data_IF_847634728550
#
_entry.id   IF_847634728550
#
_cell.length_a   1.000
_cell.length_b   1.000
_cell.length_c   1.000
_cell.angle_alpha   90.00
_cell.angle_beta   90.00
_cell.angle_gamma   90.00
#
_symmetry.space_group_name_H-M   'P 1'
#
loop_
_entity.id
_entity.type
_entity.pdbx_description
1 polymer ?
#
# COMPACT_ATOMS: atom_id res chain seq x y z
N UNK A 1 25.40 14.78 -5.65
CA UNK A 1 24.30 13.92 -5.46
C UNK A 1 23.31 13.96 -6.75
N UNK A 2 22.86 12.98 -7.22
CA UNK A 2 21.54 13.96 -8.14
C UNK A 2 20.19 14.65 -7.50
N UNK A 3 19.07 15.45 -7.83
CA UNK A 3 18.44 15.81 -7.62
C UNK A 3 17.50 14.82 -7.04
N UNK A 4 17.21 13.79 -8.18
CA UNK A 4 16.67 12.42 -7.93
C UNK A 4 17.47 11.58 -6.14
N UNK A 5 18.49 11.64 -6.20
CA UNK A 5 18.50 10.76 -4.67
C UNK A 5 18.35 11.72 -3.64
N UNK A 6 18.16 12.94 -3.95
CA UNK A 6 17.96 14.28 -2.94
C UNK A 6 16.36 14.04 -2.96
N UNK A 7 15.38 13.65 -3.63
CA UNK A 7 13.83 13.75 -3.53
C UNK A 7 13.57 12.37 -2.63
N UNK A 8 14.40 11.10 -3.63
CA UNK A 8 14.13 9.91 -2.37
C UNK A 8 14.57 9.91 -0.93
N UNK A 9 15.52 10.95 -0.67
CA UNK A 9 15.53 10.64 1.25
C UNK A 9 15.01 11.76 1.47
N UNK A 10 14.62 13.01 0.82
CA UNK A 10 13.51 13.72 1.61
C UNK A 10 11.79 13.31 1.55
N UNK A 11 11.58 12.55 0.66
CA UNK A 11 10.48 11.89 0.66
C UNK A 11 10.22 10.44 2.00
N UNK A 12 11.25 10.07 1.83
CA UNK A 12 11.68 9.17 3.15
C UNK A 12 11.78 9.39 4.28
N UNK A 13 12.39 10.44 4.32
CA UNK A 13 12.39 11.12 5.80
C UNK A 13 11.05 11.86 6.21
N UNK A 14 10.50 12.22 4.81
CA UNK A 14 9.09 12.55 5.19
C UNK A 14 7.99 11.51 5.67
N UNK A 15 8.08 10.29 4.98
CA UNK A 15 7.31 8.69 5.54
C UNK A 15 7.75 8.76 6.70
N UNK A 16 9.06 8.79 7.03
CA UNK A 16 9.91 8.39 8.25
C UNK A 16 8.99 9.41 9.77
N UNK A 17 9.03 10.21 9.44
CA UNK A 17 8.86 11.35 10.33
C UNK A 17 7.54 11.51 10.61
N UNK A 18 6.31 11.43 9.49
CA UNK A 18 5.27 10.52 9.38
C UNK A 18 4.94 9.61 10.38
N UNK A 19 5.29 8.52 10.41
CA UNK A 19 5.11 7.73 10.84
C UNK A 19 5.62 7.63 12.38
N UNK A 20 6.66 8.28 12.48
CA UNK A 20 6.92 8.58 14.15
C UNK A 20 6.21 9.75 14.58
N UNK A 21 5.61 10.28 13.76
CA UNK A 21 4.17 11.50 14.80
C UNK A 21 2.75 10.33 14.93
N UNK A 22 2.90 9.40 13.66
CA UNK A 22 1.26 8.68 14.02
C UNK A 22 1.64 7.41 15.11
N UNK A 23 3.04 6.93 14.91
CA UNK A 23 2.89 5.61 16.22
C UNK A 23 3.28 6.95 17.38
N UNK A 24 3.22 7.55 17.73
CA UNK A 24 3.60 8.30 19.04
C UNK A 24 5.24 8.17 19.45
N UNK A 25 6.22 7.87 18.76
CA UNK A 25 7.63 7.60 19.10
C UNK A 25 8.46 8.60 18.65
N UNK A 26 7.80 9.93 18.67
CA UNK A 26 8.28 10.94 19.18
C UNK A 26 8.74 11.76 20.69
N UNK A 27 9.90 12.05 21.06
CA UNK A 27 10.18 11.96 22.54
C UNK A 27 10.01 13.60 22.62
N UNK A 28 9.05 14.04 23.01
CA UNK A 28 8.24 15.18 23.24
C UNK A 28 7.20 15.72 23.98
N UNK A 29 7.17 16.24 24.79
CA UNK A 29 6.01 17.00 25.63
C UNK A 29 5.08 17.49 24.85
N UNK A 30 4.91 17.51 23.19
CA UNK A 30 3.98 18.16 22.40
C UNK A 30 2.98 17.35 21.69
N UNK A 31 2.33 16.84 21.65
CA UNK A 31 1.28 16.20 21.24
C UNK A 31 0.93 16.50 20.25
N UNK A 32 1.36 15.70 19.25
CA UNK A 32 0.84 15.85 17.58
C UNK A 32 -0.31 14.93 17.32
N UNK A 33 -0.93 16.14 16.83
CA UNK A 33 -2.20 15.55 15.94
C UNK A 33 -1.99 13.93 14.99
N UNK A 34 -2.50 12.46 15.36
CA UNK A 34 -1.90 11.72 14.54
C UNK A 34 -2.28 12.08 13.00
N UNK A 35 -3.11 12.39 12.94
CA UNK A 35 -4.21 12.75 11.85
C UNK A 35 -3.13 13.68 10.52
N UNK A 36 -2.03 14.18 11.65
CA UNK A 36 -1.04 14.99 10.76
C UNK A 36 0.30 13.99 10.34
N UNK A 37 0.35 12.99 11.67
CA UNK A 37 1.31 12.13 10.54
C UNK A 37 0.99 11.10 9.55
N UNK A 38 -0.22 10.84 9.91
CA UNK A 38 -0.98 9.85 8.15
C UNK A 38 -0.50 10.80 7.03
N UNK A 39 -0.98 12.38 7.10
CA UNK A 39 -1.16 13.02 5.89
C UNK A 39 0.18 13.27 5.51
N UNK A 40 1.35 13.33 6.69
CA UNK A 40 2.89 13.74 6.19
C UNK A 40 3.37 12.45 5.50
N UNK A 41 2.95 11.18 5.82
CA UNK A 41 3.48 10.09 5.61
C UNK A 41 2.68 9.37 4.08
N UNK A 42 1.41 9.84 3.89
CA UNK A 42 0.52 9.94 2.67
C UNK A 42 1.36 10.90 1.82
N UNK A 43 1.68 12.45 1.93
CA UNK A 43 2.51 12.81 0.52
C UNK A 43 3.79 12.43 0.60
N UNK A 44 4.54 11.85 1.32
CA UNK A 44 6.09 11.28 1.40
C UNK A 44 5.56 9.93 0.32
N UNK A 45 4.29 9.67 0.35
CA UNK A 45 4.68 7.94 -0.41
C UNK A 45 3.67 8.65 -1.86
N UNK A 46 3.43 9.52 -1.91
CA UNK A 46 2.67 10.07 -3.22
C UNK A 46 3.94 10.32 -4.12
N UNK A 47 4.98 11.43 -3.33
CA UNK A 47 5.82 12.13 -3.80
C UNK A 47 7.36 10.98 -4.28
N UNK A 48 7.44 10.00 -3.75
CA UNK A 48 8.49 9.17 -3.75
C UNK A 48 8.24 8.36 -4.89
N UNK A 49 6.39 7.81 -5.66
CA UNK A 49 6.15 7.08 -6.62
C UNK A 49 5.97 7.73 -7.98
N UNK A 50 5.99 9.01 -7.87
CA UNK A 50 5.78 9.60 -9.02
C UNK A 50 6.77 9.62 -10.20
N UNK A 51 8.05 9.07 -9.88
CA UNK A 51 8.93 8.79 -10.51
C UNK A 51 8.56 7.80 -11.12
N UNK A 52 8.26 7.11 -10.70
CA UNK A 52 8.12 5.62 -11.70
C UNK A 52 6.58 5.64 -12.38
N UNK A 53 5.45 6.80 -12.41
CA UNK A 53 4.42 6.73 -13.10
C UNK A 53 5.06 7.50 -14.62
N UNK A 54 6.04 8.87 -14.05
CA UNK A 54 6.78 9.94 -15.53
C UNK A 54 7.18 9.26 -16.03
N UNK A 55 8.57 8.71 -15.42
CA UNK A 55 9.58 8.24 -15.85
C UNK A 55 9.34 6.53 -16.65
N UNK A 56 8.58 5.61 -16.44
CA UNK A 56 8.31 4.63 -16.64
C UNK A 56 9.40 3.67 -15.89
N UNK A 57 10.33 4.31 -14.73
CA UNK A 57 11.38 3.53 -14.51
C UNK A 57 11.28 3.20 -13.06
N UNK A 58 11.00 1.71 -12.29
CA UNK A 58 11.05 2.07 -11.16
C UNK A 58 12.46 1.10 -10.27
N UNK A 59 13.22 1.66 -9.62
CA UNK A 59 14.74 0.46 -9.34
C UNK A 59 14.16 0.82 -7.66
N UNK A 60 13.92 -0.57 -7.23
CA UNK A 60 13.38 -0.89 -6.16
C UNK A 60 15.22 -1.01 -5.57
N UNK A 61 16.36 -0.32 -5.01
CA UNK A 61 17.62 -1.34 -4.36
C UNK A 61 16.86 -1.54 -2.51
N UNK A 62 17.19 -2.73 -2.63
CA UNK A 62 16.94 -2.94 -1.41
C UNK A 62 18.82 -3.21 -0.65
N UNK A 63 18.83 -2.49 0.80
CA UNK A 63 19.96 -2.68 1.19
C UNK A 63 21.09 -3.64 1.51
N UNK A 64 19.89 -5.13 1.53
CA UNK A 64 20.84 -5.92 1.39
C UNK A 64 21.51 -6.83 0.48
N UNK A 65 23.15 -6.85 0.45
CA UNK A 65 23.71 -7.34 -0.52
C UNK A 65 23.56 -8.28 -0.84
N UNK A 66 22.40 -9.65 -0.28
CA UNK A 66 22.00 -10.80 -1.13
C UNK A 66 20.73 -10.91 -1.82
N UNK A 67 20.24 -9.55 -2.18
CA UNK A 67 19.05 -8.75 -2.83
C UNK A 67 19.29 -8.08 -4.30
N UNK A 68 19.40 -8.51 -4.99
CA UNK A 68 19.90 -7.35 -6.80
C UNK A 68 19.10 -6.33 -6.26
N UNK A 69 19.43 -5.40 -7.04
CA UNK A 69 18.43 -4.22 -7.59
C UNK A 69 17.33 -4.91 -8.39
N UNK A 70 15.79 -4.48 -8.19
CA UNK A 70 14.99 -4.75 -9.15
C UNK A 70 14.24 -3.80 -9.40
N UNK A 71 14.50 -3.82 -11.05
CA UNK A 71 13.98 -2.53 -12.47
C UNK A 71 12.57 -2.68 -13.02
N UNK A 72 11.86 -2.23 -12.29
CA UNK A 72 10.70 -2.18 -13.22
C UNK A 72 10.58 -1.38 -14.36
N UNK A 73 10.00 -1.74 -15.70
CA UNK A 73 10.31 -0.94 -16.73
C UNK A 73 8.85 -1.00 -17.76
N UNK A 74 8.54 0.37 -18.21
CA UNK A 74 7.16 0.47 -18.77
C UNK A 74 5.72 0.60 -18.11
N UNK A 75 5.25 -0.06 -18.68
CA UNK A 75 3.71 -0.37 -18.09
C UNK A 75 3.64 -0.61 -16.88
N UNK A 76 4.54 -1.53 -16.13
CA UNK A 76 4.90 -2.10 -14.94
C UNK A 76 5.20 -1.12 -13.26
N UNK A 77 6.35 -0.35 -14.24
CA UNK A 77 6.73 0.58 -13.61
C UNK A 77 5.76 1.98 -13.57
N UNK A 78 4.82 2.41 -14.39
CA UNK A 78 3.82 3.29 -14.69
C UNK A 78 2.62 2.89 -13.26
N UNK A 79 2.07 1.80 -13.32
CA UNK A 79 0.98 1.59 -12.53
C UNK A 79 1.41 1.05 -11.32
N UNK A 80 2.64 0.55 -10.83
CA UNK A 80 3.07 0.56 -9.58
C UNK A 80 3.09 2.13 -8.75
N UNK A 81 4.08 3.18 -10.05
CA UNK A 81 4.28 4.24 -9.59
C UNK A 81 2.59 5.21 -9.67
N UNK A 82 1.69 5.22 -10.53
CA UNK A 82 0.08 5.30 -10.41
C UNK A 82 -0.79 4.90 -9.09
N UNK A 83 -0.41 4.05 -8.88
CA UNK A 83 -0.55 2.80 -7.56
C UNK A 83 0.11 3.68 -6.51
N UNK A 84 0.69 3.74 -6.26
CA UNK A 84 1.19 4.07 -4.84
C UNK A 84 1.40 5.52 -4.50
N UNK A 85 0.64 6.00 -6.15
CA UNK A 85 -0.01 7.86 -5.61
C UNK A 85 -0.90 8.07 -5.22
N UNK A 86 -1.90 7.24 -5.68
CA UNK A 86 -3.42 6.74 -5.27
C UNK A 86 -3.26 6.27 -3.68
N UNK A 87 -2.61 5.74 -3.54
CA UNK A 87 -2.69 4.81 -2.11
C UNK A 87 -2.01 6.12 -0.92
N UNK A 88 -0.76 7.25 -1.97
CA UNK A 88 -0.83 8.63 -0.96
C UNK A 88 -1.23 9.10 -0.76
N UNK A 89 -2.03 9.34 -1.85
CA UNK A 89 -3.00 10.75 -1.73
C UNK A 89 -4.61 9.98 -0.69
N UNK A 90 -4.61 9.24 -1.17
CA UNK A 90 -6.00 8.30 -0.61
C UNK A 90 -5.68 8.36 1.01
N UNK A 91 -4.19 8.48 2.00
CA UNK A 91 -4.18 8.23 2.86
C UNK A 91 -3.76 9.48 3.76
N UNK A 92 -3.26 10.60 2.91
CA UNK A 92 -3.17 12.34 2.79
C UNK A 92 -4.33 13.30 3.06
N UNK A 93 -4.99 12.55 2.14
CA UNK A 93 -6.82 12.85 2.36
C UNK A 93 -7.24 12.55 3.13
N UNK A 94 -7.45 11.04 3.80
CA UNK A 94 -7.75 10.53 5.14
C UNK A 94 -7.47 11.51 6.21
N UNK A 95 -6.06 11.64 6.54
CA UNK A 95 -5.51 12.46 7.60
C UNK A 95 -6.17 14.02 7.56
N UNK A 96 -6.17 14.68 6.53
CA UNK A 96 -6.58 16.25 6.56
C UNK A 96 -8.34 15.92 6.56
N UNK A 97 -9.26 14.94 6.29
CA UNK A 97 -10.24 14.77 6.66
C UNK A 97 -10.38 14.87 8.17
N UNK A 98 -9.62 13.28 9.05
CA UNK A 98 -9.70 13.14 10.58
C UNK A 98 -8.82 14.81 10.92
N UNK A 99 -8.03 15.13 10.63
CA UNK A 99 -7.64 16.71 11.35
C UNK A 99 -8.93 17.91 11.44
N UNK A 100 -9.77 17.51 10.09
CA UNK A 100 -10.59 18.58 10.34
C UNK A 100 -12.13 18.31 11.22
N UNK A 101 -12.41 16.84 11.14
CA UNK A 101 -13.33 16.08 12.05
C UNK A 101 -13.05 14.95 12.55
N UNK A 102 -12.39 14.76 13.79
CA UNK A 102 -11.92 14.31 14.64
C UNK A 102 -12.64 13.03 14.89
N UNK A 103 -12.03 11.82 14.70
CA UNK A 103 -12.48 10.34 15.47
C UNK A 103 -13.91 9.89 13.91
N UNK A 104 -14.01 10.81 12.46
CA UNK A 104 -14.48 10.42 11.63
C UNK A 104 -14.64 9.10 10.96
N UNK A 105 -13.26 9.12 10.76
CA UNK A 105 -12.86 7.88 9.93
C UNK A 105 -12.56 6.17 10.81
N UNK A 106 -12.70 6.80 12.55
CA UNK A 106 -12.77 5.62 12.95
C UNK A 106 -14.64 5.09 12.99
N UNK A 107 -15.39 6.28 13.05
CA UNK A 107 -16.77 6.34 12.72
C UNK A 107 -17.27 5.71 11.27
N UNK A 108 -16.73 6.15 10.65
CA UNK A 108 -17.25 5.82 9.07
C UNK A 108 -16.78 4.49 9.13
N UNK A 109 -15.82 4.32 9.36
CA UNK A 109 -14.93 2.73 9.33
C UNK A 109 -15.76 1.15 10.06
N UNK A 110 -16.91 2.16 11.28
CA UNK A 110 -17.66 1.06 11.71
C UNK A 110 -18.68 1.13 11.19
N UNK A 111 -19.38 2.19 10.03
CA UNK A 111 -20.33 1.51 9.20
C UNK A 111 -19.98 0.31 8.30
N UNK A 112 -21.04 -0.19 8.17
CA UNK A 112 -20.98 -1.53 6.86
C UNK A 112 -20.55 -1.01 5.72
N UNK A 113 -20.81 0.23 5.19
CA UNK A 113 -20.50 0.83 4.08
C UNK A 113 -19.32 0.93 4.02
N UNK A 114 -18.21 1.90 4.98
CA UNK A 114 -16.93 1.93 5.21
C UNK A 114 -16.00 1.39 5.13
N UNK A 115 -16.80 -0.10 6.52
CA UNK A 115 -15.86 -1.31 6.05
C UNK A 115 -15.65 -1.62 4.69
N UNK A 116 -16.71 -1.92 3.89
CA UNK A 116 -16.75 -2.61 2.87
C UNK A 116 -16.19 -1.83 1.44
N UNK A 117 -15.87 -0.25 1.52
CA UNK A 117 -15.16 0.48 0.72
C UNK A 117 -13.60 0.68 1.59
N UNK A 118 -13.15 0.48 2.84
CA UNK A 118 -11.76 -0.03 3.23
C UNK A 118 -11.31 -1.44 2.68
N UNK A 119 -12.10 -2.33 2.54
CA UNK A 119 -11.79 -3.81 2.36
C UNK A 119 -11.58 -3.28 0.45
N UNK A 120 -12.12 -2.70 0.12
CA UNK A 120 -12.47 -2.94 -1.58
C UNK A 120 -11.15 -2.22 -1.95
N UNK A 121 -10.74 -0.84 -1.20
CA UNK A 121 -9.73 0.17 -1.63
C UNK A 121 -7.99 -1.12 -1.63
N UNK A 122 -8.07 -1.40 -0.23
CA UNK A 122 -6.96 -2.00 0.01
C UNK A 122 -6.84 -3.71 -0.95
N UNK A 123 -8.00 -4.48 -1.30
CA UNK A 123 -7.79 -5.44 -1.84
C UNK A 123 -7.68 -5.04 -3.27
N UNK A 124 -8.44 -4.28 -3.99
CA UNK A 124 -7.47 -3.43 -5.45
C UNK A 124 -6.43 -3.18 -5.39
N UNK A 125 -6.09 -2.62 -4.21
CA UNK A 125 -4.23 -2.15 -4.19
C UNK A 125 -3.47 -3.14 -3.82
N UNK A 126 -3.88 -4.48 -3.24
CA UNK A 126 -3.32 -5.58 -3.37
C UNK A 126 -3.07 -6.45 -4.81
N UNK A 127 -4.39 -6.25 -5.29
CA UNK A 127 -4.52 -6.88 -6.99
C UNK A 127 -3.30 -6.18 -7.86
N UNK A 128 -3.40 -4.97 -7.98
CA UNK A 128 -1.98 -4.39 -8.41
C UNK A 128 -0.55 -4.52 -8.36
N UNK A 129 -0.54 -4.79 -7.00
CA UNK A 129 0.59 -5.26 -6.45
C UNK A 129 0.85 -6.88 -6.69
N UNK A 130 -0.19 -7.24 -6.89
CA UNK A 130 0.53 -9.09 -6.85
C UNK A 130 0.70 -9.02 -8.59
N UNK A 131 -0.22 -8.53 -9.37
CA UNK A 131 0.29 -8.40 -11.10
C UNK A 131 1.21 -7.77 -11.12
N UNK A 132 1.61 -6.85 -10.53
CA UNK A 132 3.10 -6.17 -10.30
C UNK A 132 4.31 -7.14 -10.31
N UNK A 133 4.14 -7.77 -9.28
CA UNK A 133 5.16 -8.99 -8.69
C UNK A 133 5.29 -10.19 -9.50
N UNK A 134 4.07 -10.64 -9.77
CA UNK A 134 3.77 -11.61 -11.03
C UNK A 134 4.32 -11.07 -12.35
N UNK A 135 4.30 -10.41 -12.74
CA UNK A 135 4.80 -9.82 -14.41
C UNK A 135 6.40 -9.35 -14.67
N UNK A 136 6.94 -9.31 -12.72
CA UNK A 136 8.11 -9.20 -12.80
C UNK A 136 8.55 -7.55 -13.08
N UNK A 137 10.04 -8.00 -12.64
CA UNK A 137 11.41 -7.05 -12.59
C UNK A 137 11.42 -7.52 -14.93
N UNK A 138 11.88 -5.79 -15.45
CA UNK A 138 12.99 -6.47 -16.54
C UNK A 138 13.97 -7.55 -16.40
N UNK A 139 14.63 -7.73 -15.00
CA UNK A 139 15.60 -9.12 -15.22
C UNK A 139 14.77 -10.23 -15.20
N UNK A 140 13.52 -10.50 -14.94
CA UNK A 140 12.70 -10.94 -14.67
C UNK A 140 11.98 -11.52 -15.95
N UNK A 141 12.25 -10.65 -17.14
CA UNK A 141 11.26 -11.13 -18.29
C UNK A 141 13.12 -11.52 -19.22
N UNK A 142 13.97 -11.42 -18.73
CA UNK A 142 15.23 -12.41 -19.00
C UNK A 142 15.25 -13.74 -19.64
N UNK A 143 15.38 -14.78 -20.88
CA UNK A 143 15.48 -15.75 -20.61
C UNK A 143 16.40 -16.97 -19.98
N UNK A 144 16.07 -17.63 -19.47
CA UNK A 144 16.93 -18.37 -18.53
C UNK A 144 16.96 -18.90 -17.45
N UNK A 145 18.27 -18.82 -16.51
CA UNK A 145 18.27 -18.66 -15.27
C UNK A 145 18.03 -18.09 -14.47
N UNK A 146 17.88 -16.87 -14.46
CA UNK A 146 17.09 -15.53 -14.07
C UNK A 146 15.74 -15.77 -14.33
N UNK A 147 15.06 -16.24 -14.87
CA UNK A 147 13.51 -16.49 -14.72
C UNK A 147 13.10 -17.66 -13.79
N UNK A 148 13.95 -18.53 -13.86
CA UNK A 148 13.77 -19.58 -12.72
C UNK A 148 14.26 -19.14 -11.12
N UNK A 149 14.96 -18.05 -11.36
CA UNK A 149 15.52 -17.23 -9.88
C UNK A 149 14.29 -16.53 -9.10
N UNK A 150 12.97 -15.80 -10.46
CA UNK A 150 12.31 -15.39 -9.90
C UNK A 150 10.96 -15.66 -9.71
N UNK A 151 10.86 -17.52 -9.61
CA UNK A 151 9.76 -18.01 -9.23
C UNK A 151 8.99 -18.09 -8.14
N UNK A 152 10.21 -17.87 -6.77
CA UNK A 152 9.26 -17.46 -5.66
C UNK A 152 8.58 -16.19 -5.70
N UNK A 153 8.85 -15.16 -6.07
CA UNK A 153 8.20 -13.75 -6.17
C UNK A 153 7.15 -13.93 -7.01
N UNK A 154 7.18 -14.61 -8.00
CA UNK A 154 5.81 -15.22 -9.13
C UNK A 154 4.57 -15.54 -8.20
N UNK A 155 5.38 -16.99 -7.35
CA UNK A 155 4.42 -17.54 -6.58
C UNK A 155 4.02 -17.01 -5.38
N UNK A 156 4.70 -15.80 -4.63
CA UNK A 156 3.86 -15.09 -3.60
C UNK A 156 3.34 -13.82 -4.25
N UNK A 157 3.24 -13.22 -5.31
CA UNK A 157 2.09 -12.80 -6.16
C UNK A 157 1.43 -13.31 -6.46
N UNK A 158 1.54 -14.78 -6.90
CA UNK A 158 0.21 -15.51 -7.08
C UNK A 158 -0.66 -15.46 -6.15
N UNK A 159 0.17 -15.80 -4.71
CA UNK A 159 -0.78 -16.38 -3.71
C UNK A 159 -1.10 -15.06 -2.68
N UNK A 160 -0.79 -13.62 -2.99
CA UNK A 160 -1.23 -12.40 -2.54
C UNK A 160 -2.28 -12.00 -3.48
N UNK A 161 -1.94 -12.31 -5.06
CA UNK A 161 -3.52 -12.20 -6.15
C UNK A 161 -4.78 -12.98 -5.26
N UNK A 162 -4.63 -14.33 -5.19
CA UNK A 162 -5.48 -15.19 -4.90
C UNK A 162 -6.33 -14.42 -3.11
N UNK A 163 -5.58 -14.19 -2.49
CA UNK A 163 -5.88 -13.72 -0.97
C UNK A 163 -6.73 -12.32 -1.36
N UNK A 164 -6.11 -11.37 -2.32
CA UNK A 164 -6.42 -10.56 -2.64
C UNK A 164 -8.17 -10.19 -3.26
N UNK A 165 -8.28 -11.34 -4.22
CA UNK A 165 -9.12 -11.76 -4.82
C UNK A 165 -10.39 -12.22 -4.20
N UNK A 166 -10.00 -12.77 -2.69
CA UNK A 166 -10.74 -13.71 -1.38
C UNK A 166 -11.45 -12.39 -0.65
N UNK A 167 -10.66 -11.74 -0.47
CA UNK A 167 -11.46 -10.50 0.61
C UNK A 167 -11.72 -9.56 -0.52
N UNK A 168 -11.55 -9.03 -1.92
CA UNK A 168 -12.21 -8.64 -2.93
C UNK A 168 -13.61 -9.05 -2.90
N UNK A 169 -14.18 -10.60 -2.88
CA UNK A 169 -14.89 -11.21 -2.67
C UNK A 169 -15.91 -10.97 -1.29
N UNK A 170 -15.59 -10.91 -0.82
CA UNK A 170 -15.95 -10.16 0.91
C UNK A 170 -16.43 -9.31 0.81
N UNK A 171 -15.76 -8.14 0.24
CA UNK A 171 -15.75 -7.01 0.31
C UNK A 171 -16.80 -6.43 -0.06
N UNK A 172 -17.18 -7.14 -1.61
CA UNK A 172 -18.19 -6.94 -2.08
C UNK A 172 -19.84 -7.46 -1.44
N UNK A 173 -19.55 -9.01 -0.58
CA UNK A 173 -20.91 -9.20 0.13
C UNK A 173 -21.51 -8.61 1.28
N UNK A 174 -20.26 -7.96 1.49
CA UNK A 174 -20.19 -6.51 2.52
C UNK A 174 -21.23 -5.42 2.26
N UNK A 175 -21.10 -5.37 1.21
CA UNK A 175 -22.02 -4.49 0.72
C UNK A 175 -23.29 -4.79 0.73
N UNK A 176 -23.83 -5.82 0.30
CA UNK A 176 -24.77 -6.24 0.32
C UNK A 176 -25.48 -7.04 1.71
N UNK A 177 -24.98 -7.70 1.80
CA UNK A 177 -25.50 -9.06 3.22
C UNK A 177 -24.11 -8.88 4.48
N UNK A 178 -24.27 -7.48 5.35
CA UNK A 178 -22.95 -7.77 5.74
C UNK A 178 -22.85 -8.93 7.18
N UNK A 179 -24.24 -9.56 7.76
CA UNK A 179 -24.25 -11.15 8.19
C UNK A 179 -23.21 -11.93 7.51
N UNK A 180 -23.86 -12.76 6.36
CA UNK A 180 -22.89 -13.24 5.61
C UNK A 180 -21.26 -13.02 5.27
N UNK A 181 -21.26 -11.64 5.18
CA UNK A 181 -19.72 -11.47 5.24
C UNK A 181 -18.97 -11.70 6.51
N UNK A 182 -19.52 -11.12 7.71
CA UNK A 182 -18.91 -11.75 8.67
C UNK A 182 -19.01 -13.17 9.12
N UNK A 183 -19.77 -14.31 8.38
CA UNK A 183 -19.32 -15.48 8.96
C UNK A 183 -18.42 -15.77 7.56
N UNK A 184 -18.18 -15.48 6.23
CA UNK A 184 -17.58 -15.44 5.70
C UNK A 184 -15.56 -15.01 6.12
N UNK A 185 -15.95 -13.82 6.74
CA UNK A 185 -14.67 -13.64 7.58
C UNK A 185 -14.20 -14.65 8.75
N UNK A 186 -15.16 -15.16 9.48
CA UNK A 186 -15.09 -15.94 10.49
C UNK A 186 -14.65 -17.37 9.88
N UNK A 187 -15.09 -17.94 8.51
CA UNK A 187 -14.71 -19.43 7.65
C UNK A 187 -13.24 -19.04 7.32
N UNK A 188 -12.77 -18.27 7.00
CA UNK A 188 -11.37 -17.90 6.53
C UNK A 188 -10.41 -16.95 7.32
N UNK A 189 -10.60 -17.51 8.95
CA UNK A 189 -9.87 -17.76 9.76
C UNK A 189 -9.58 -16.20 10.13
N UNK A 190 -9.96 -15.03 9.07
CA UNK A 190 -9.40 -13.53 9.49
C UNK A 190 -10.27 -13.07 10.56
N UNK A 191 -10.28 -12.98 11.73
CA UNK A 191 -11.01 -12.19 12.75
C UNK A 191 -10.32 -10.36 12.45
N UNK A 192 -10.81 -10.01 11.25
CA UNK A 192 -10.18 -8.34 11.18
C UNK A 192 -11.44 -7.61 12.23
N UNK A 193 -10.96 -7.22 13.50
CA UNK A 193 -11.83 -6.48 14.77
C UNK A 193 -13.18 -7.48 15.42
N UNK A 194 -13.08 -8.06 15.81
CA UNK A 194 -14.06 -8.96 16.92
C UNK A 194 -15.01 -7.53 16.99
N UNK A 195 -16.40 -7.45 16.52
CA UNK A 195 -17.20 -6.46 17.00
C UNK A 195 -16.85 -6.35 18.70
N UNK A 196 -17.06 -4.47 19.09
CA UNK A 196 -17.24 -4.28 20.71
C UNK A 196 -17.57 -5.28 21.31
#
# INVERSE_FOLDING_TARGET
MSVYTLNKIICGLLIGLGVMIFTGALPTNVVYPEAAGANISGLGIACIYLEGLFTGRITISTHNRRYYPRTYGGVSARLLGAANLLLGITISTAGVVEWLHPQWLLNWLLTPFGLACAILLGSSWLIMQSVIVIYGSVEAQAAGWLALRHLPDRVFGTIMLAVAAMTLGVGLVQLVSPDTAATLWATLGIQLLATP
#
